data_IF_729629867460
#
_entry.id   IF_729629867460
#
_cell.length_a   1.000
_cell.length_b   1.000
_cell.length_c   1.000
_cell.angle_alpha   90.00
_cell.angle_beta   90.00
_cell.angle_gamma   90.00
#
_symmetry.space_group_name_H-M   'P 1'
#
loop_
_entity.id
_entity.type
_entity.pdbx_description
1 polymer ?
#
# COMPACT_ATOMS: atom_id res chain seq x y z
N UNK A 1 -19.09 -30.82 6.43
CA UNK A 1 -17.97 -30.41 7.66
C UNK A 1 -16.98 -30.00 7.09
N UNK A 2 -16.65 -28.97 8.01
CA UNK A 2 -15.22 -28.08 7.53
C UNK A 2 -14.04 -29.13 7.98
N UNK A 3 -12.79 -29.67 7.75
CA UNK A 3 -12.19 -30.30 7.80
C UNK A 3 -10.99 -29.49 8.91
N UNK A 4 -11.31 -29.25 10.00
CA UNK A 4 -10.20 -28.56 10.72
C UNK A 4 -9.03 -29.01 11.38
N UNK A 5 -7.79 -28.62 11.34
CA UNK A 5 -6.50 -29.15 11.60
C UNK A 5 -6.01 -28.12 12.62
N UNK A 6 -5.53 -28.00 13.20
CA UNK A 6 -4.68 -27.49 14.22
C UNK A 6 -3.26 -26.84 13.98
N UNK A 7 -2.85 -25.28 13.92
CA UNK A 7 -1.77 -25.19 12.98
C UNK A 7 -0.67 -25.54 14.12
N UNK A 8 0.59 -26.35 13.99
CA UNK A 8 1.21 -26.69 14.90
C UNK A 8 2.74 -26.29 14.26
N UNK A 9 2.44 -26.41 12.99
CA UNK A 9 3.68 -26.40 12.39
C UNK A 9 4.25 -25.42 11.70
N UNK A 10 5.54 -24.78 10.58
CA UNK A 10 5.73 -23.40 9.71
C UNK A 10 4.74 -24.29 8.47
N UNK A 11 5.24 -25.58 8.18
CA UNK A 11 4.49 -25.97 7.14
C UNK A 11 2.60 -25.92 7.07
N UNK A 12 2.30 -26.29 8.54
CA UNK A 12 0.32 -26.17 8.54
C UNK A 12 0.39 -24.68 8.28
N UNK A 13 1.16 -23.63 8.78
CA UNK A 13 0.36 -22.25 8.97
C UNK A 13 0.89 -21.55 7.33
N UNK A 14 2.18 -22.08 6.63
CA UNK A 14 1.78 -21.58 5.31
C UNK A 14 0.65 -22.76 4.50
N UNK A 15 0.22 -23.19 4.71
CA UNK A 15 -0.68 -24.38 3.81
C UNK A 15 -2.39 -23.50 4.52
N UNK A 16 -2.21 -23.24 5.90
CA UNK A 16 -3.46 -22.18 6.23
C UNK A 16 -3.12 -21.13 5.28
N UNK A 17 -2.59 -20.80 5.47
CA UNK A 17 -2.29 -19.08 4.35
C UNK A 17 -2.66 -19.45 3.09
N UNK A 18 -2.04 -20.27 2.50
CA UNK A 18 -2.81 -20.35 1.53
C UNK A 18 -4.16 -21.11 0.59
N UNK A 19 -4.08 -21.75 1.98
CA UNK A 19 -6.34 -21.89 2.20
C UNK A 19 -6.85 -21.04 2.08
N UNK A 20 -6.07 -19.63 3.25
CA UNK A 20 -7.01 -18.80 3.27
C UNK A 20 -7.01 -17.90 1.79
N UNK A 21 -6.23 -17.53 1.24
CA UNK A 21 -5.92 -16.74 0.28
C UNK A 21 -6.77 -17.77 -1.00
N UNK A 22 -7.38 -18.80 -1.03
CA UNK A 22 -7.91 -19.44 -2.03
C UNK A 22 -9.33 -18.84 -1.57
N UNK A 23 -9.57 -18.96 -0.40
CA UNK A 23 -11.32 -18.80 0.32
C UNK A 23 -11.44 -17.01 0.34
N UNK A 24 -10.39 -16.03 0.09
CA UNK A 24 -10.96 -14.98 -0.26
C UNK A 24 -12.29 -14.15 -0.83
N UNK A 25 -12.72 -14.79 -1.89
CA UNK A 25 -13.43 -14.87 -2.65
C UNK A 25 -15.13 -15.27 -2.08
N UNK A 26 -14.58 -16.15 -0.78
CA UNK A 26 -15.63 -17.05 -1.03
C UNK A 26 -17.30 -16.38 -0.40
N UNK A 27 -17.96 -16.28 -0.61
CA UNK A 27 -19.60 -15.73 -0.69
C UNK A 27 -20.16 -15.85 0.75
N UNK A 28 -21.15 -15.22 1.28
CA UNK A 28 -21.17 -15.36 2.37
C UNK A 28 -22.60 -15.87 2.33
N UNK A 29 -22.78 -16.59 3.85
CA UNK A 29 -23.37 -18.08 3.71
C UNK A 29 -23.08 -19.04 3.41
N UNK A 30 -22.04 -19.70 2.97
CA UNK A 30 -21.26 -20.69 2.56
C UNK A 30 -20.31 -21.47 3.36
N UNK A 31 -20.25 -22.76 3.42
CA UNK A 31 -19.26 -23.31 3.62
C UNK A 31 -17.72 -22.89 3.70
N UNK A 32 -17.10 -22.38 2.25
CA UNK A 32 -15.89 -21.77 2.44
C UNK A 32 -15.61 -20.10 3.30
N UNK A 33 -16.65 -19.58 3.34
CA UNK A 33 -17.18 -18.33 4.59
C UNK A 33 -16.63 -19.16 5.78
N UNK A 34 -17.32 -20.45 6.08
CA UNK A 34 -17.48 -20.76 7.23
C UNK A 34 -15.86 -21.61 8.12
N UNK A 35 -15.04 -22.20 6.77
CA UNK A 35 -13.80 -22.55 6.58
C UNK A 35 -12.82 -21.08 6.43
N UNK A 36 -12.96 -20.53 6.00
CA UNK A 36 -12.42 -18.73 5.99
C UNK A 36 -12.74 -18.30 7.62
N UNK A 37 -13.15 -18.30 7.88
CA UNK A 37 -13.25 -17.73 9.44
C UNK A 37 -12.30 -18.10 10.39
N UNK A 38 -12.56 -19.58 10.62
CA UNK A 38 -12.26 -20.73 11.27
C UNK A 38 -10.81 -20.77 10.94
N UNK A 39 -10.29 -20.64 10.18
CA UNK A 39 -8.43 -20.97 9.36
C UNK A 39 -8.38 -19.78 9.77
N UNK A 40 -9.20 -18.70 9.41
CA UNK A 40 -8.22 -17.53 10.34
C UNK A 40 -7.87 -17.15 11.55
N UNK A 41 -8.79 -17.44 12.38
CA UNK A 41 -8.70 -17.41 14.08
C UNK A 41 -7.68 -18.35 14.37
N UNK A 42 -7.54 -19.78 13.63
CA UNK A 42 -6.41 -20.28 13.87
C UNK A 42 -5.15 -20.04 13.33
N UNK A 43 -4.75 -18.90 12.41
CA UNK A 43 -4.06 -18.41 11.81
C UNK A 43 -3.60 -17.73 13.12
N UNK A 44 -4.23 -16.53 13.44
CA UNK A 44 -4.20 -15.50 14.64
C UNK A 44 -3.75 -15.93 16.25
N UNK A 45 -4.17 -17.44 16.06
CA UNK A 45 -4.01 -18.30 17.47
C UNK A 45 -2.29 -18.64 16.97
N UNK A 46 -2.02 -18.76 15.95
CA UNK A 46 -0.30 -19.64 15.99
C UNK A 46 0.30 -18.26 15.63
N UNK A 47 0.13 -17.40 15.03
CA UNK A 47 0.68 -15.71 14.90
C UNK A 47 1.03 -15.13 16.13
N UNK A 48 0.13 -15.13 17.18
CA UNK A 48 0.08 -14.73 18.42
C UNK A 48 1.28 -15.31 19.56
N UNK A 49 1.24 -16.60 18.83
CA UNK A 49 2.04 -17.76 19.94
C UNK A 49 3.80 -17.69 19.50
N UNK A 50 3.36 -17.40 18.11
CA UNK A 50 5.17 -17.82 17.46
C UNK A 50 5.50 -15.88 16.64
N UNK A 51 4.84 -15.65 16.41
CA UNK A 51 5.09 -14.11 15.92
C UNK A 51 4.40 -13.05 17.16
N UNK A 52 4.30 -12.91 18.14
CA UNK A 52 3.82 -12.30 19.36
C UNK A 52 3.99 -10.66 18.79
N UNK A 53 2.98 -10.06 18.63
CA UNK A 53 2.66 -8.62 18.33
C UNK A 53 3.93 -7.76 19.31
N UNK A 54 4.87 -7.01 19.04
CA UNK A 54 5.41 -6.51 19.86
C UNK A 54 4.44 -5.54 20.31
N UNK A 55 4.70 -5.45 21.91
CA UNK A 55 3.77 -4.04 22.65
C UNK A 55 4.25 -2.96 22.17
N UNK A 56 3.56 -1.66 21.88
CA UNK A 56 3.52 -0.55 21.59
C UNK A 56 4.68 0.28 21.67
N UNK A 57 5.25 0.73 21.14
CA UNK A 57 6.28 1.64 21.54
C UNK A 57 6.44 2.62 22.43
N UNK A 58 7.37 2.74 23.39
CA UNK A 58 6.99 3.36 25.11
C UNK A 58 6.13 5.11 24.89
N UNK A 59 7.05 5.51 23.84
CA UNK A 59 6.64 6.99 22.65
C UNK A 59 5.45 7.40 22.82
N UNK A 60 5.29 6.41 21.60
CA UNK A 60 3.79 5.85 21.03
C UNK A 60 2.86 5.17 22.56
N UNK A 61 2.76 5.00 23.52
CA UNK A 61 2.07 5.05 24.19
C UNK A 61 1.63 6.19 25.38
N UNK A 62 3.07 7.01 25.48
CA UNK A 62 3.10 8.18 25.88
C UNK A 62 2.07 9.27 25.00
N UNK A 63 2.29 9.50 23.86
CA UNK A 63 1.38 10.31 22.69
C UNK A 63 0.32 9.61 23.08
N UNK A 64 -0.08 8.46 22.97
CA UNK A 64 -1.61 7.69 22.72
C UNK A 64 -2.52 8.20 24.11
N UNK A 65 -1.63 8.35 24.96
CA UNK A 65 -2.64 8.89 26.52
C UNK A 65 -2.33 10.29 26.56
N UNK A 66 -2.01 11.02 25.97
CA UNK A 66 -1.95 12.53 25.84
C UNK A 66 -3.01 12.96 25.36
N UNK A 67 -3.31 12.07 24.34
CA UNK A 67 -4.16 12.55 22.80
C UNK A 67 -5.71 11.65 24.04
N UNK A 68 -5.61 10.86 24.60
CA UNK A 68 -6.82 10.63 25.46
C UNK A 68 -7.24 11.37 26.73
N UNK A 69 -6.32 12.26 27.10
CA UNK A 69 -6.37 13.00 28.25
C UNK A 69 -6.32 14.41 28.25
N UNK A 70 -6.50 14.73 26.36
CA UNK A 70 -6.13 16.33 26.65
C UNK A 70 -4.79 17.02 26.88
N UNK A 71 -4.40 16.35 26.68
CA UNK A 71 -2.74 16.60 27.73
C UNK A 71 -1.67 17.21 26.55
N UNK A 72 -0.71 18.39 26.74
CA UNK A 72 0.10 19.06 25.75
C UNK A 72 1.38 18.38 26.48
N UNK A 73 2.49 18.40 25.41
CA UNK A 73 3.58 18.39 25.55
C UNK A 73 4.36 19.10 26.99
N UNK A 74 4.13 20.12 27.79
CA UNK A 74 4.08 20.90 28.50
C UNK A 74 3.56 20.19 29.69
N UNK A 75 2.39 19.41 29.95
CA UNK A 75 2.08 18.98 30.85
C UNK A 75 2.77 17.86 31.54
N UNK A 76 3.74 17.17 30.38
CA UNK A 76 4.68 16.15 31.10
C UNK A 76 5.86 16.52 31.61
N UNK A 77 6.28 17.75 31.83
CA UNK A 77 7.19 18.04 32.32
C UNK A 77 7.64 18.00 34.12
N UNK A 78 6.39 17.57 34.91
CA UNK A 78 6.40 17.27 36.26
C UNK A 78 7.10 16.06 35.93
N UNK A 79 6.79 15.29 34.80
CA UNK A 79 7.19 13.23 34.78
C UNK A 79 8.29 13.41 34.44
N UNK A 80 8.71 13.82 33.33
CA UNK A 80 9.96 13.64 32.62
C UNK A 80 11.13 14.52 32.70
N UNK A 81 10.74 15.93 33.22
CA UNK A 81 11.71 16.86 33.76
C UNK A 81 11.51 18.15 32.54
N UNK A 82 12.52 18.68 32.41
CA UNK A 82 12.53 20.02 31.44
C UNK A 82 12.16 19.55 30.30
N UNK A 83 10.95 21.37 29.99
CA UNK A 83 10.62 20.85 28.43
C UNK A 83 11.79 20.41 27.35
N UNK A 84 12.83 20.63 27.36
CA UNK A 84 13.72 19.80 26.20
C UNK A 84 13.85 18.51 26.46
N UNK A 85 13.99 18.10 27.72
CA UNK A 85 14.04 16.90 28.06
C UNK A 85 12.70 16.15 27.63
N UNK A 86 11.32 16.66 27.80
CA UNK A 86 10.02 16.21 26.97
C UNK A 86 9.93 15.73 25.66
N UNK A 87 10.64 16.97 24.97
CA UNK A 87 10.52 16.77 23.49
C UNK A 87 12.21 15.98 23.37
N UNK A 88 12.99 15.58 23.76
CA UNK A 88 13.77 14.78 23.18
C UNK A 88 13.00 13.19 23.64
N UNK A 89 12.54 13.03 24.43
CA UNK A 89 11.94 11.86 24.80
C UNK A 89 10.87 11.90 24.06
N UNK A 90 9.63 12.55 23.66
CA UNK A 90 8.63 12.56 22.81
C UNK A 90 9.28 12.63 21.12
N UNK A 91 10.78 12.40 21.05
CA UNK A 91 11.40 12.63 19.43
C UNK A 91 12.11 11.52 19.55
N UNK A 92 11.98 10.15 20.92
CA UNK A 92 12.97 9.25 21.16
C UNK A 92 14.72 10.09 20.65
N UNK A 93 14.75 10.64 20.43
CA UNK A 93 16.31 11.01 21.02
C UNK A 93 16.94 10.78 22.63
N UNK A 94 16.20 10.49 23.41
CA UNK A 94 16.63 10.29 24.71
C UNK A 94 15.64 8.82 25.01
N UNK A 95 16.27 8.05 25.46
CA UNK A 95 15.42 6.71 26.22
C UNK A 95 15.03 7.12 27.56
N UNK A 96 13.77 6.23 27.40
CA UNK A 96 13.28 6.46 29.16
C UNK A 96 13.91 6.14 29.93
N UNK A 97 14.12 6.49 30.96
CA UNK A 97 14.75 6.41 32.38
C UNK A 97 13.50 5.77 33.22
N UNK A 98 14.30 4.79 34.28
CA UNK A 98 13.12 3.96 35.11
C UNK A 98 12.53 4.70 36.18
N UNK A 99 13.03 6.05 36.24
CA UNK A 99 11.87 7.27 37.25
C UNK A 99 11.44 7.49 36.21
N UNK A 100 11.28 7.61 35.45
CA UNK A 100 10.48 8.38 34.17
C UNK A 100 9.09 7.51 34.01
N UNK A 101 9.91 6.38 33.56
CA UNK A 101 8.69 4.93 33.34
C UNK A 101 7.69 5.03 34.56
N UNK A 102 8.31 4.64 35.83
CA UNK A 102 7.59 5.20 37.42
C UNK A 102 6.50 6.03 37.55
N UNK A 103 6.85 7.29 36.97
CA UNK A 103 6.16 8.48 37.21
C UNK A 103 5.11 7.98 35.75
N UNK A 104 5.37 7.84 34.65
CA UNK A 104 4.70 7.88 33.11
C UNK A 104 3.40 6.65 33.84
N UNK A 105 3.56 5.51 34.44
CA UNK A 105 3.26 4.69 34.63
C UNK A 105 1.88 4.90 35.88
N UNK A 106 2.44 5.86 37.09
CA UNK A 106 1.81 5.98 37.86
C UNK A 106 0.84 7.27 37.40
N UNK A 107 0.92 7.86 36.72
CA UNK A 107 0.55 9.32 36.26
C UNK A 107 -0.51 9.06 35.30
N UNK A 108 0.25 8.58 34.48
CA UNK A 108 -0.77 8.14 33.09
C UNK A 108 -1.35 6.93 33.06
N UNK A 109 -1.21 5.92 33.67
CA UNK A 109 -1.54 4.32 33.68
C UNK A 109 -1.01 3.85 32.45
N UNK A 110 0.43 4.31 32.07
CA UNK A 110 0.42 3.06 30.60
C UNK A 110 1.41 1.78 31.71
N UNK A 111 1.11 0.73 30.93
CA UNK A 111 1.31 -0.43 31.92
C UNK A 111 3.18 -0.48 31.81
N UNK A 112 3.91 -0.86 32.91
CA UNK A 112 5.22 -0.68 32.76
C UNK A 112 6.16 -1.46 32.26
N UNK A 113 5.71 -3.15 31.35
CA UNK A 113 5.94 -3.62 31.02
C UNK A 113 6.20 -2.77 29.48
N UNK A 114 5.12 -1.82 29.08
CA UNK A 114 5.13 -1.23 27.76
C UNK A 114 6.52 0.12 27.88
N UNK A 115 6.47 0.45 29.25
CA UNK A 115 7.43 1.79 29.33
C UNK A 115 8.76 0.99 29.16
N UNK A 116 9.18 0.12 29.79
CA UNK A 116 10.67 -0.40 30.43
C UNK A 116 11.27 -1.50 29.03
N UNK A 117 10.67 -1.20 27.79
CA UNK A 117 11.00 -1.99 26.71
C UNK A 117 12.70 -1.19 26.44
N UNK A 118 13.30 -2.22 25.78
CA UNK A 118 14.26 -1.58 25.87
C UNK A 118 14.34 -1.24 24.15
N UNK A 119 14.51 -0.04 23.42
CA UNK A 119 14.37 0.93 22.13
C UNK A 119 14.68 0.06 20.99
N UNK A 120 13.63 -1.02 20.68
CA UNK A 120 14.42 -1.32 19.27
C UNK A 120 15.43 -1.11 18.39
N UNK A 121 16.48 -1.79 17.97
CA UNK A 121 17.21 -1.24 17.27
C UNK A 121 17.11 -0.27 15.34
N UNK A 122 15.71 -0.67 15.44
CA UNK A 122 15.30 -0.60 13.88
C UNK A 122 15.38 1.21 13.86
N UNK A 123 16.09 2.23 14.58
CA UNK A 123 15.71 3.58 14.80
C UNK A 123 16.76 4.41 14.11
N UNK A 124 17.85 4.37 13.27
CA UNK A 124 18.64 5.15 12.76
C UNK A 124 18.59 5.23 10.91
N UNK A 125 17.77 4.77 10.48
CA UNK A 125 16.99 4.62 9.06
C UNK A 125 18.25 4.17 8.05
N UNK A 126 19.35 2.89 8.94
CA UNK A 126 20.10 2.62 7.83
C UNK A 126 19.58 0.81 7.85
N UNK A 127 20.61 0.36 6.87
CA UNK A 127 20.28 -1.00 6.55
C UNK A 127 20.50 -1.90 7.45
N UNK A 128 21.37 -1.08 8.44
CA UNK A 128 21.65 -2.14 9.98
C UNK A 128 20.24 -1.88 11.09
N UNK A 129 19.83 -1.26 11.13
CA UNK A 129 18.36 -1.40 11.90
C UNK A 129 17.22 -1.86 10.95
N UNK A 130 17.17 -2.53 9.27
CA UNK A 130 16.30 -2.88 9.17
C UNK A 130 16.21 -4.30 9.70
N UNK A 131 15.25 -5.15 10.34
CA UNK A 131 15.22 -6.15 11.19
C UNK A 131 15.00 -7.47 9.76
N UNK A 132 15.96 -7.63 8.69
CA UNK A 132 16.01 -8.60 7.22
C UNK A 132 15.27 -9.81 7.59
N UNK A 133 15.55 -10.24 8.52
CA UNK A 133 14.79 -12.00 9.05
C UNK A 133 13.20 -11.28 8.94
N UNK A 134 12.39 -10.12 9.07
CA UNK A 134 11.55 -9.85 9.22
C UNK A 134 10.38 -9.83 7.76
N UNK A 135 11.48 -9.77 6.81
CA UNK A 135 10.97 -9.83 5.31
C UNK A 135 10.49 -10.97 4.72
N UNK A 136 9.63 -11.23 3.99
CA UNK A 136 8.88 -12.71 3.51
C UNK A 136 9.86 -12.85 2.27
N UNK A 137 11.16 -13.53 2.62
CA UNK A 137 11.87 -13.89 1.82
C UNK A 137 11.50 -15.34 0.84
N UNK A 138 11.19 -15.70 1.19
CA UNK A 138 10.53 -17.24 0.74
C UNK A 138 9.45 -16.78 -0.53
N UNK A 139 8.22 -15.53 -0.60
CA UNK A 139 7.90 -15.26 -1.15
C UNK A 139 8.01 -14.07 -2.11
N UNK A 140 8.90 -13.37 -2.14
CA UNK A 140 10.30 -12.73 -2.36
C UNK A 140 10.88 -13.90 -3.56
N UNK A 141 11.57 -14.82 -2.63
CA UNK A 141 12.11 -15.88 -3.34
C UNK A 141 11.11 -16.86 -4.99
N UNK A 142 10.25 -17.46 -4.22
CA UNK A 142 9.00 -17.53 -4.99
C UNK A 142 9.00 -16.53 -7.01
N UNK A 143 8.81 -15.43 -6.35
CA UNK A 143 8.23 -14.26 -7.64
C UNK A 143 9.44 -13.85 -8.17
N UNK A 144 10.76 -14.67 -8.15
CA UNK A 144 12.05 -14.10 -8.48
C UNK A 144 12.59 -12.72 -8.17
N UNK A 145 12.19 -12.15 -7.55
CA UNK A 145 12.61 -10.77 -6.77
C UNK A 145 13.64 -10.86 -5.91
N UNK A 146 14.62 -11.94 -5.48
CA UNK A 146 15.57 -12.28 -5.10
C UNK A 146 16.22 -13.65 -5.18
N UNK A 147 17.60 -13.66 -4.95
CA UNK A 147 17.72 -15.40 -5.10
C UNK A 147 17.17 -16.02 -4.33
N UNK A 148 17.40 -17.90 -4.49
CA UNK A 148 16.64 -18.76 -3.55
C UNK A 148 17.29 -19.63 -3.19
N UNK A 149 18.38 -19.44 -2.62
CA UNK A 149 19.62 -20.38 -1.91
C UNK A 149 19.05 -20.99 -1.01
N UNK A 150 19.51 -22.27 -0.83
CA UNK A 150 19.18 -23.09 0.65
C UNK A 150 19.09 -22.73 1.62
N UNK A 151 20.23 -21.67 1.83
CA UNK A 151 20.28 -21.01 3.24
C UNK A 151 19.78 -19.63 3.69
N UNK A 152 18.32 -19.57 2.36
CA UNK A 152 17.88 -18.12 2.53
C UNK A 152 17.69 -17.28 3.63
N UNK A 153 17.52 -17.95 5.06
CA UNK A 153 17.12 -17.16 6.10
C UNK A 153 18.61 -16.57 6.69
N UNK A 154 19.48 -16.85 6.52
CA UNK A 154 20.92 -16.82 7.12
C UNK A 154 21.69 -15.95 5.97
N UNK A 155 21.19 -15.89 4.66
CA UNK A 155 21.69 -14.64 3.91
C UNK A 155 20.88 -13.57 3.76
N UNK A 156 19.19 -13.57 4.85
CA UNK A 156 18.44 -12.47 4.64
C UNK A 156 19.10 -10.76 4.62
N UNK A 157 19.78 -10.43 4.88
CA UNK A 157 20.52 -8.76 5.05
C UNK A 157 21.32 -8.61 4.14
N UNK A 158 22.11 -10.16 3.33
CA UNK A 158 22.61 -9.74 1.66
C UNK A 158 21.45 -9.60 0.46
N UNK A 159 20.03 -10.70 0.80
CA UNK A 159 19.51 -10.26 -0.34
C UNK A 159 19.20 -9.29 0.02
N UNK A 160 18.49 -8.99 1.03
CA UNK A 160 17.27 -7.60 0.61
C UNK A 160 18.18 -6.51 0.75
N UNK A 161 19.66 -6.73 1.09
CA UNK A 161 20.36 -5.14 0.49
C UNK A 161 20.58 -5.13 -0.98
N UNK A 162 20.79 -6.47 -1.47
CA UNK A 162 20.78 -6.23 -3.21
C UNK A 162 19.78 -6.14 -3.83
N UNK A 163 18.14 -6.09 -2.96
CA UNK A 163 17.03 -5.71 -3.41
C UNK A 163 17.02 -4.46 -3.12
N UNK A 164 17.31 -3.64 -2.12
CA UNK A 164 17.03 -2.19 -1.81
C UNK A 164 18.21 -1.63 -2.83
N UNK A 165 19.22 -2.20 -3.37
CA UNK A 165 20.54 -1.35 -3.86
C UNK A 165 20.12 -1.64 -5.55
N UNK A 166 19.33 -2.21 -6.18
CA UNK A 166 18.72 -2.41 -7.06
C UNK A 166 17.68 -1.24 -7.24
N UNK A 167 17.08 -0.93 -6.13
CA UNK A 167 16.05 0.06 -6.01
C UNK A 167 16.37 1.56 -6.24
N UNK A 168 17.69 1.41 -6.08
CA UNK A 168 18.26 2.79 -5.57
C UNK A 168 19.19 3.04 -3.91
N UNK A 169 19.14 2.55 -3.74
CA UNK A 169 20.13 2.40 -2.43
C UNK A 169 19.52 3.53 -1.54
N UNK A 170 19.91 4.26 -0.98
CA UNK A 170 19.58 4.98 0.30
C UNK A 170 18.42 5.99 -0.02
N UNK A 171 18.11 6.27 -1.72
CA UNK A 171 17.15 7.39 -1.92
C UNK A 171 15.90 6.36 -2.08
N UNK A 172 15.90 5.21 -2.34
CA UNK A 172 14.75 4.18 -1.64
C UNK A 172 14.41 3.98 -0.76
N UNK A 173 15.59 3.65 0.27
CA UNK A 173 15.49 3.62 1.62
C UNK A 173 14.57 4.79 2.23
N UNK A 174 14.87 5.93 2.03
CA UNK A 174 14.51 7.45 2.35
C UNK A 174 12.91 7.55 1.36
N UNK A 175 12.58 6.78 0.36
CA UNK A 175 11.53 7.48 -0.20
C UNK A 175 10.51 6.37 -0.04
N UNK A 176 10.32 5.54 0.95
CA UNK A 176 9.25 4.36 0.82
C UNK A 176 9.16 4.76 2.60
N UNK A 177 8.37 5.81 3.18
CA UNK A 177 8.18 6.41 3.98
C UNK A 177 6.85 5.81 5.03
N UNK A 178 6.75 4.46 4.96
CA UNK A 178 5.82 3.94 5.79
C UNK A 178 6.29 3.70 7.19
N UNK A 179 7.33 4.17 7.83
CA UNK A 179 8.00 3.73 9.11
C UNK A 179 7.89 5.67 9.76
N UNK A 180 7.70 6.15 9.04
CA UNK A 180 8.32 7.66 10.21
C UNK A 180 6.26 7.82 10.97
N UNK A 181 6.67 8.22 12.48
CA UNK A 181 6.15 7.35 13.46
C UNK A 181 4.38 8.42 13.38
N UNK A 182 3.66 7.76 12.76
CA UNK A 182 2.26 8.11 13.06
C UNK A 182 1.01 7.27 12.08
N UNK A 183 1.64 6.83 11.20
CA UNK A 183 0.84 6.18 10.26
C UNK A 183 -0.22 5.21 10.64
N UNK A 184 -1.27 5.12 11.26
CA UNK A 184 -2.48 4.23 11.88
C UNK A 184 -3.76 4.63 11.26
N UNK A 185 -3.70 5.67 10.44
CA UNK A 185 -4.74 5.90 9.77
C UNK A 185 -5.05 5.21 8.30
N UNK A 186 -4.32 4.81 7.78
CA UNK A 186 -4.10 4.37 6.47
C UNK A 186 -3.69 2.52 6.06
N UNK A 187 -2.47 2.52 7.36
CA UNK A 187 -2.36 1.05 6.90
C UNK A 187 -3.69 0.00 8.10
N UNK A 188 -3.76 -0.45 7.30
CA UNK A 188 -4.89 -1.45 7.79
C UNK A 188 -4.09 -2.23 8.45
N UNK A 189 -4.57 -2.38 10.03
CA UNK A 189 -3.86 -2.87 10.72
C UNK A 189 -3.28 -4.50 10.50
N UNK A 190 -4.11 -4.81 9.92
CA UNK A 190 -3.44 -6.51 9.36
C UNK A 190 -2.43 -6.26 8.28
N UNK A 191 -2.00 -4.70 7.46
CA UNK A 191 -0.50 -5.09 6.66
C UNK A 191 0.21 -5.25 6.96
N UNK A 192 1.78 -5.58 6.50
CA UNK A 192 2.77 -6.59 6.99
C UNK A 192 3.68 -5.01 6.24
N UNK A 193 4.27 -4.31 7.14
CA UNK A 193 4.91 -3.30 6.38
C UNK A 193 6.28 -3.88 5.96
N UNK A 194 7.06 -4.85 6.15
CA UNK A 194 8.29 -5.58 5.49
C UNK A 194 7.83 -6.53 4.14
N UNK A 195 6.71 -6.53 3.94
CA UNK A 195 6.23 -6.84 2.77
C UNK A 195 5.51 -5.74 1.39
N UNK A 196 4.94 -4.85 2.21
CA UNK A 196 4.85 -3.83 1.46
C UNK A 196 5.77 -2.60 1.12
N UNK A 197 7.13 -2.50 2.38
CA UNK A 197 8.38 -2.38 1.85
C UNK A 197 9.59 -3.37 0.72
N UNK A 198 8.99 -4.33 0.88
CA UNK A 198 9.47 -4.93 -0.19
C UNK A 198 9.11 -5.00 -1.72
N UNK A 199 7.68 -4.77 -1.69
CA UNK A 199 7.01 -4.45 -2.75
C UNK A 199 7.17 -2.87 -3.80
N UNK A 200 7.34 -2.28 -2.61
CA UNK A 200 8.00 -0.79 -3.29
C UNK A 200 9.39 -0.81 -3.69
N UNK A 201 10.36 -1.70 -3.00
CA UNK A 201 11.44 -1.46 -3.53
C UNK A 201 11.30 -2.91 -4.81
N UNK A 202 11.14 -3.60 -4.83
CA UNK A 202 10.64 -4.53 -6.47
C UNK A 202 10.37 -3.60 -7.36
N UNK A 203 9.33 -2.90 -6.95
CA UNK A 203 8.42 -1.64 -8.14
C UNK A 203 9.90 -0.61 -8.58
N UNK A 204 10.35 -0.58 -7.64
CA UNK A 204 11.58 0.47 -8.15
C UNK A 204 12.56 0.05 -8.73
N UNK A 205 13.18 -1.26 -8.51
CA UNK A 205 14.10 -1.99 -8.90
C UNK A 205 13.76 -2.39 -9.81
N UNK A 206 12.91 -3.00 -10.86
CA UNK A 206 12.20 -3.03 -12.19
C UNK A 206 12.42 -1.99 -12.73
N UNK A 207 11.61 -1.01 -12.19
CA UNK A 207 11.97 0.70 -13.05
C UNK A 207 13.22 0.66 -13.34
N UNK A 208 14.24 0.48 -12.55
CA UNK A 208 15.57 0.70 -12.85
C UNK A 208 16.72 -0.35 -14.44
N UNK A 209 15.56 -1.24 -14.28
CA UNK A 209 15.77 -2.00 -15.11
C UNK A 209 15.72 -1.80 -16.88
N UNK A 210 14.99 -0.98 -16.69
CA UNK A 210 14.73 -0.20 -18.38
C UNK A 210 14.37 1.14 -18.15
N UNK A 211 14.99 2.22 -17.86
CA UNK A 211 14.77 3.38 -17.60
C UNK A 211 14.40 3.94 -19.09
N UNK A 212 13.04 4.88 -19.52
CA UNK A 212 12.60 5.41 -20.18
C UNK A 212 13.87 6.76 -20.90
N UNK A 213 13.89 6.89 -22.00
CA UNK A 213 15.32 7.20 -22.68
C UNK A 213 14.80 9.04 -22.90
N UNK A 214 13.75 9.28 -22.09
CA UNK A 214 13.07 10.49 -22.33
C UNK A 214 12.97 10.86 -20.70
N UNK A 215 13.83 12.15 -20.57
CA UNK A 215 13.56 13.02 -19.17
C UNK A 215 12.25 13.38 -18.70
N UNK A 216 11.32 12.75 -17.54
CA UNK A 216 10.48 13.51 -17.23
C UNK A 216 10.04 14.92 -16.93
N UNK A 217 8.87 15.74 -17.63
CA UNK A 217 9.19 17.39 -17.38
C UNK A 217 7.83 17.71 -16.80
N UNK A 218 8.26 18.35 -15.84
CA UNK A 218 7.31 18.72 -14.37
C UNK A 218 6.21 19.57 -14.89
N UNK A 219 5.00 19.30 -14.74
CA UNK A 219 3.64 19.93 -15.21
C UNK A 219 3.08 19.19 -16.19
N UNK A 220 3.72 17.96 -16.61
CA UNK A 220 3.20 16.94 -17.76
C UNK A 220 1.66 16.55 -17.15
N UNK A 221 1.65 16.03 -16.01
CA UNK A 221 0.28 15.36 -15.50
C UNK A 221 -0.73 15.89 -14.70
N UNK A 222 -1.39 16.64 -15.95
CA UNK A 222 -3.03 17.58 -15.83
C UNK A 222 -4.13 16.60 -15.81
N UNK A 223 -5.22 17.34 -15.91
CA UNK A 223 -6.53 16.69 -15.83
C UNK A 223 -6.60 15.92 -17.24
N UNK A 224 -6.72 16.83 -18.45
CA UNK A 224 -6.50 16.63 -19.86
C UNK A 224 -5.05 15.86 -19.87
N UNK A 225 -4.71 15.17 -19.54
CA UNK A 225 -3.31 14.69 -19.81
C UNK A 225 -3.76 13.05 -19.25
N UNK A 226 -5.03 13.01 -17.76
CA UNK A 226 -5.33 12.29 -17.79
C UNK A 226 -6.30 11.21 -18.44
N UNK A 227 -7.38 12.20 -19.08
CA UNK A 227 -8.48 12.38 -19.77
C UNK A 227 -7.66 11.59 -21.20
N UNK A 228 -6.83 11.86 -22.08
CA UNK A 228 -5.99 11.88 -22.83
C UNK A 228 -5.41 10.03 -22.80
N UNK A 229 -5.16 9.75 -21.63
CA UNK A 229 -5.21 8.06 -20.99
C UNK A 229 -6.06 7.53 -21.13
N UNK A 230 -6.99 7.95 -20.36
CA UNK A 230 -8.11 7.12 -20.24
C UNK A 230 -9.01 6.74 -21.94
N UNK A 231 -8.79 7.35 -22.80
CA UNK A 231 -8.96 7.31 -24.01
C UNK A 231 -7.98 6.23 -24.95
N UNK A 232 -7.55 5.45 -24.17
CA UNK A 232 -6.59 4.46 -24.35
C UNK A 232 -7.73 3.06 -24.10
N UNK A 233 -8.20 3.00 -23.10
CA UNK A 233 -8.84 2.20 -23.15
C UNK A 233 -10.21 1.36 -23.26
N UNK A 234 -10.59 1.99 -24.63
CA UNK A 234 -11.51 0.96 -25.31
C UNK A 234 -10.40 -0.45 -26.14
N UNK A 235 -8.95 0.33 -26.51
CA UNK A 235 -8.07 -1.23 -27.10
C UNK A 235 -8.53 -2.18 -26.36
N UNK A 236 -7.89 -3.54 -26.40
CA UNK A 236 -7.83 -4.66 -25.91
C UNK A 236 -6.12 -4.61 -25.30
N UNK A 237 -5.08 -3.70 -26.30
CA UNK A 237 -3.94 -3.62 -25.51
C UNK A 237 -4.01 -2.17 -24.86
N UNK A 238 -5.26 -1.57 -24.46
CA UNK A 238 -5.03 -0.56 -24.02
C UNK A 238 -3.44 -0.37 -22.83
N UNK A 239 -3.78 -0.96 -21.71
CA UNK A 239 -2.84 -1.06 -20.86
C UNK A 239 -1.62 -1.11 -21.19
N UNK A 240 -1.24 -1.88 -22.37
CA UNK A 240 0.49 -1.81 -22.99
C UNK A 240 0.55 0.07 -23.57
N UNK A 241 -0.57 -0.21 -24.47
CA UNK A 241 -0.43 1.45 -24.93
C UNK A 241 -0.72 2.53 -23.99
N UNK A 242 -1.11 2.51 -22.90
CA UNK A 242 -0.87 3.01 -21.44
C UNK A 242 0.46 3.33 -21.31
N UNK A 243 0.70 2.03 -20.87
CA UNK A 243 2.59 2.10 -20.48
C UNK A 243 3.29 2.65 -21.33
N UNK A 244 2.93 2.35 -22.75
CA UNK A 244 3.94 2.70 -23.60
C UNK A 244 3.87 4.54 -23.68
N UNK A 245 2.48 5.18 -23.48
CA UNK A 245 2.21 6.60 -23.71
C UNK A 245 2.97 7.59 -22.90
N UNK A 246 3.16 6.46 -21.19
CA UNK A 246 3.94 7.31 -20.25
C UNK A 246 5.36 7.37 -20.30
N UNK A 247 5.81 5.94 -21.05
CA UNK A 247 7.09 6.27 -20.96
C UNK A 247 7.48 7.27 -21.77
N UNK A 248 6.73 7.43 -23.33
CA UNK A 248 6.99 8.57 -24.05
C UNK A 248 7.47 10.36 -23.22
N UNK A 249 6.72 10.20 -22.08
CA UNK A 249 6.63 11.16 -21.51
C UNK A 249 7.66 11.24 -20.23
N UNK A 250 8.79 10.30 -20.05
CA UNK A 250 9.55 9.59 -19.03
C UNK A 250 8.88 9.60 -17.61
N UNK A 251 7.85 9.24 -17.56
CA UNK A 251 6.56 8.33 -16.42
C UNK A 251 6.94 6.57 -17.02
N UNK A 252 7.38 5.86 -15.78
CA UNK A 252 7.40 4.22 -15.87
C UNK A 252 6.27 3.94 -15.05
N UNK A 253 5.66 2.98 -15.75
CA UNK A 253 4.54 1.91 -15.26
C UNK A 253 4.94 0.74 -15.54
N UNK A 254 5.34 0.12 -13.77
CA UNK A 254 5.35 -1.37 -13.73
C UNK A 254 3.93 -2.01 -12.94
N UNK A 255 3.99 -3.28 -13.25
CA UNK A 255 2.98 -4.09 -12.87
C UNK A 255 4.09 -5.16 -12.04
N UNK A 256 3.74 -5.15 -10.87
CA UNK A 256 4.15 -6.37 -9.57
C UNK A 256 3.35 -6.66 -8.83
N UNK A 257 3.34 -8.07 -9.05
CA UNK A 257 2.22 -9.04 -8.38
C UNK A 257 2.60 -8.50 -6.46
N UNK A 258 1.44 -8.40 -5.73
CA UNK A 258 1.58 -8.68 -4.28
C UNK A 258 2.04 -9.26 -3.79
N UNK A 259 2.26 -8.88 -2.46
CA UNK A 259 2.86 -9.86 -2.07
C UNK A 259 1.62 -10.16 -0.84
N UNK A 260 1.60 -11.40 0.17
CA UNK A 260 0.56 -11.37 0.82
C UNK A 260 0.65 -9.89 2.49
N UNK A 261 -0.72 -10.19 2.83
CA UNK A 261 -0.72 -8.68 3.72
C UNK A 261 -0.27 -7.59 3.18
N UNK A 262 -0.30 -7.12 1.93
CA UNK A 262 0.33 -5.84 1.41
C UNK A 262 -1.00 -4.66 1.23
N UNK A 263 -1.71 -5.35 1.09
CA UNK A 263 -3.03 -4.54 0.90
C UNK A 263 -3.31 -3.14 0.13
N UNK A 264 -2.73 -3.16 -1.12
CA UNK A 264 -2.41 -2.49 -2.11
C UNK A 264 -3.21 -2.46 -3.20
N UNK A 265 -3.23 -1.45 -4.11
CA UNK A 265 -3.92 -1.63 -5.19
C UNK A 265 -2.66 -0.94 -6.41
N UNK A 266 -1.84 -0.10 -6.03
CA UNK A 266 -1.13 1.23 -6.66
C UNK A 266 -0.16 1.97 -5.71
N UNK A 267 1.04 2.06 -6.00
CA UNK A 267 2.03 3.30 -5.40
C UNK A 267 2.67 3.90 -6.46
N UNK A 268 2.43 5.27 -6.28
CA UNK A 268 3.55 5.96 -7.24
C UNK A 268 4.53 6.58 -6.40
N UNK A 269 6.54 6.82 -6.77
CA UNK A 269 7.19 7.29 -6.71
C UNK A 269 7.88 8.56 -7.57
N UNK A 270 8.57 9.67 -6.41
CA UNK A 270 8.90 10.26 -7.64
C UNK A 270 10.22 11.00 -6.78
N UNK A 271 11.69 10.26 -6.80
CA UNK A 271 12.72 10.41 -6.55
C UNK A 271 13.35 11.46 -6.78
N UNK A 272 14.36 12.46 -5.94
CA UNK A 272 14.77 13.26 -6.86
C UNK A 272 15.51 12.87 -7.81
N UNK A 273 15.16 13.81 -9.17
CA UNK A 273 16.55 13.24 -9.88
C UNK A 273 16.42 12.61 -10.90
N UNK A 274 15.13 11.50 -10.72
CA UNK A 274 14.60 10.34 -11.64
C UNK A 274 13.41 10.08 -12.28
N UNK A 275 12.82 9.50 -13.41
CA UNK A 275 11.84 9.23 -13.86
C UNK A 275 10.85 9.09 -12.64
N UNK A 276 9.66 10.01 -12.61
CA UNK A 276 8.22 9.01 -11.91
C UNK A 276 8.31 7.50 -12.39
N UNK A 277 7.42 6.79 -11.13
CA UNK A 277 7.46 5.12 -11.62
C UNK A 277 5.92 4.92 -10.71
N UNK A 278 4.92 4.79 -11.20
CA UNK A 278 3.83 3.90 -11.05
C UNK A 278 4.49 2.50 -10.44
N UNK A 279 3.66 2.15 -9.73
CA UNK A 279 3.94 0.45 -9.67
C UNK A 279 2.58 0.49 -9.50
N UNK A 280 1.55 -0.88 -10.12
CA UNK A 280 0.31 -1.38 -9.38
C UNK A 280 0.70 -2.70 -9.20
N UNK A 281 -0.28 -3.45 -8.50
CA UNK A 281 -0.18 -4.62 -7.83
C UNK A 281 -1.37 -5.27 -8.74
N UNK A 282 -2.68 -4.71 -9.73
CA UNK A 282 -3.54 -6.37 -10.17
C UNK A 282 -3.66 -6.58 -8.96
N UNK A 283 -3.79 -6.56 -7.34
CA UNK A 283 -4.93 -7.76 -6.49
C UNK A 283 -6.21 -8.20 -7.63
N UNK A 284 -6.83 -7.08 -7.72
CA UNK A 284 -7.91 -7.15 -8.56
C UNK A 284 -7.60 -7.15 -9.89
N UNK A 285 -7.20 -7.57 -10.65
CA UNK A 285 -7.44 -8.38 -12.08
C UNK A 285 -8.13 -8.33 -13.16
N UNK A 286 -8.44 -6.91 -13.07
CA UNK A 286 -10.16 -6.42 -13.63
C UNK A 286 -9.47 -4.91 -14.61
N UNK A 287 -10.02 -4.63 -15.36
CA UNK A 287 -9.80 -3.55 -16.41
C UNK A 287 -10.65 -2.53 -15.65
N UNK A 288 -11.46 -2.52 -15.49
CA UNK A 288 -12.11 -1.24 -14.52
C UNK A 288 -10.92 -1.05 -13.21
N UNK A 289 -10.65 -2.18 -12.48
CA UNK A 289 -9.47 -1.90 -11.58
C UNK A 289 -8.36 -1.24 -12.07
N UNK A 290 -7.88 -1.57 -13.09
CA UNK A 290 -6.95 -1.25 -13.51
C UNK A 290 -6.97 0.57 -13.72
N UNK A 291 -7.58 0.79 -14.71
CA UNK A 291 -8.05 2.02 -15.42
C UNK A 291 -8.12 3.41 -13.98
N UNK A 292 -8.78 2.45 -13.07
CA UNK A 292 -8.97 3.56 -12.16
C UNK A 292 -7.88 3.80 -10.90
N UNK A 293 -6.76 2.86 -10.60
CA UNK A 293 -5.67 2.62 -10.05
C UNK A 293 -4.48 3.93 -11.11
N UNK A 294 -4.36 2.97 -12.08
CA UNK A 294 -3.47 3.77 -12.99
C UNK A 294 -3.63 5.49 -12.83
N UNK A 295 -5.26 5.86 -13.38
CA UNK A 295 -5.41 7.22 -13.29
C UNK A 295 -5.37 7.77 -11.71
N UNK A 296 -5.77 7.25 -10.98
CA UNK A 296 -5.08 7.67 -9.56
C UNK A 296 -3.81 7.89 -9.10
N UNK A 297 -2.99 6.69 -9.09
CA UNK A 297 -1.61 7.38 -8.86
C UNK A 297 -1.11 8.24 -10.01
N UNK A 298 -1.68 8.59 -10.97
CA UNK A 298 -1.46 9.58 -12.16
C UNK A 298 -1.86 10.96 -11.39
N UNK A 299 -2.68 10.74 -10.72
CA UNK A 299 -3.61 12.07 -10.25
C UNK A 299 -2.48 12.35 -8.97
N UNK A 300 -2.04 11.60 -8.41
CA UNK A 300 -1.48 11.97 -6.96
C UNK A 300 -0.05 12.54 -7.59
N UNK A 301 0.65 11.92 -9.07
CA UNK A 301 1.36 12.77 -9.69
C UNK A 301 1.36 14.21 -9.93
N UNK A 302 0.53 14.50 -10.57
CA UNK A 302 0.03 15.46 -10.78
C UNK A 302 -0.54 16.92 -10.07
N UNK A 303 -1.43 16.52 -9.04
CA UNK A 303 -1.61 17.17 -7.96
C UNK A 303 -0.69 17.54 -6.99
N UNK A 304 0.10 16.57 -6.99
CA UNK A 304 0.76 16.39 -5.35
C UNK A 304 2.14 16.36 -5.84
N UNK A 305 2.68 15.89 -6.58
CA UNK A 305 4.08 15.64 -6.53
C UNK A 305 4.93 16.36 -7.57
N UNK A 306 3.71 17.23 -8.53
CA UNK A 306 4.63 17.59 -10.11
C UNK A 306 5.29 18.82 -9.23
N UNK A 307 6.62 19.19 -9.72
CA UNK A 307 6.81 20.72 -9.87
C UNK A 307 7.41 21.14 -8.44
N UNK A 308 7.57 20.57 -7.61
CA UNK A 308 8.09 20.60 -6.41
C UNK A 308 9.57 20.06 -5.66
N UNK A 309 10.53 21.10 -6.16
CA UNK A 309 12.03 20.60 -5.86
C UNK A 309 12.51 20.22 -4.55
N UNK A 310 11.87 20.36 -3.58
CA UNK A 310 12.29 20.03 -2.35
C UNK A 310 11.80 18.82 -1.76
N UNK A 311 12.29 17.62 -1.74
CA UNK A 311 11.57 16.11 -1.26
C UNK A 311 10.83 16.19 -0.53
N UNK A 312 8.90 16.33 -0.51
CA UNK A 312 8.11 15.48 -0.15
C UNK A 312 7.94 14.22 -1.02
N UNK A 313 9.14 13.51 -0.35
CA UNK A 313 8.30 12.09 -0.14
C UNK A 313 7.04 11.62 0.99
N UNK A 314 5.91 11.91 0.21
CA UNK A 314 4.68 11.58 1.10
C UNK A 314 4.68 11.60 2.49
N UNK A 315 4.97 13.12 3.09
CA UNK A 315 4.75 13.26 4.81
C UNK A 315 3.09 13.08 4.95
N UNK A 316 2.92 11.43 5.08
CA UNK A 316 1.66 10.83 5.48
C UNK A 316 0.95 11.51 6.80
N UNK A 317 1.76 12.65 7.87
CA UNK A 317 1.42 12.64 9.06
C UNK A 317 0.85 14.27 9.35
N UNK A 318 0.54 14.73 7.73
CA UNK A 318 -0.36 16.06 7.85
C UNK A 318 -1.85 15.52 8.15
N UNK A 319 -2.72 16.30 8.96
CA UNK A 319 -4.04 16.18 9.07
C UNK A 319 -4.28 16.76 7.17
N UNK A 320 -4.44 16.20 6.24
CA UNK A 320 -4.75 16.32 5.15
C UNK A 320 -4.79 15.38 4.27
N UNK A 321 -4.48 14.21 4.56
CA UNK A 321 -4.19 12.73 4.03
C UNK A 321 -5.68 12.77 3.21
N UNK A 322 -6.86 12.71 4.05
CA UNK A 322 -8.14 12.81 3.04
C UNK A 322 -8.68 13.46 1.41
N UNK A 323 -7.81 15.00 2.62
CA UNK A 323 -8.22 15.13 0.96
C UNK A 323 -7.35 15.47 0.17
N UNK A 324 -6.11 14.74 -0.07
CA UNK A 324 -4.73 14.12 -0.85
C UNK A 324 -5.96 13.25 -1.81
N UNK A 325 -6.13 12.23 -1.09
CA UNK A 325 -6.79 11.32 -1.98
C UNK A 325 -8.10 11.52 -2.39
N UNK A 326 -8.88 12.71 -1.48
CA UNK A 326 -9.92 12.70 -2.35
C UNK A 326 -9.64 13.91 -3.71
N UNK A 327 -8.75 14.80 -3.60
CA UNK A 327 -8.51 15.16 -4.51
C UNK A 327 -7.82 14.38 -5.98
N UNK A 328 -7.11 13.48 -5.23
CA UNK A 328 -7.08 12.37 -6.42
C UNK A 328 -7.81 11.48 -7.16
N UNK A 329 -8.90 11.30 -6.20
CA UNK A 329 -9.88 10.48 -6.65
C UNK A 329 -11.02 11.07 -7.77
N UNK A 330 -11.23 12.05 -7.35
CA UNK A 330 -11.80 13.43 -8.23
C UNK A 330 -11.36 13.55 -9.55
N UNK A 331 -10.32 13.87 -9.44
CA UNK A 331 -8.95 13.57 -10.98
C UNK A 331 -9.02 12.46 -11.64
N UNK A 332 -9.18 11.76 -11.55
CA UNK A 332 -9.37 10.09 -11.66
C UNK A 332 -10.80 9.85 -11.95
N UNK A 333 -11.65 9.69 -11.19
CA UNK A 333 -13.15 9.86 -11.49
C UNK A 333 -13.73 11.02 -13.21
N UNK A 334 -13.34 11.73 -12.93
CA UNK A 334 -13.64 12.78 -13.85
C UNK A 334 -12.89 13.01 -15.49
N UNK A 335 -11.78 12.30 -14.74
CA UNK A 335 -10.25 12.15 -16.34
C UNK A 335 -11.48 10.64 -16.99
N UNK A 336 -11.98 9.33 -16.51
CA UNK A 336 -12.72 8.58 -16.60
C UNK A 336 -13.84 8.49 -17.30
N UNK A 337 -14.80 9.49 -16.37
CA UNK A 337 -16.21 9.67 -16.72
C UNK A 337 -16.33 11.23 -16.14
N UNK A 338 -16.60 11.97 -17.02
CA UNK A 338 -17.06 13.31 -16.46
C UNK A 338 -18.28 13.32 -16.03
N UNK A 339 -18.57 14.14 -14.74
CA UNK A 339 -19.60 14.20 -14.12
C UNK A 339 -21.21 14.69 -14.53
N UNK A 340 -20.50 15.49 -15.23
CA UNK A 340 -21.84 16.05 -16.26
C UNK A 340 -22.27 14.79 -16.99
N UNK A 341 -21.48 14.00 -18.04
CA UNK A 341 -21.93 12.64 -18.93
C UNK A 341 -22.50 11.55 -17.26
N UNK A 342 -22.07 11.84 -16.55
CA UNK A 342 -22.03 10.50 -15.88
C UNK A 342 -23.58 10.70 -15.31
N UNK A 343 -23.88 12.25 -15.06
CA UNK A 343 -25.43 12.58 -14.15
C UNK A 343 -26.44 12.46 -15.37
N UNK A 344 -26.00 12.78 -16.28
CA UNK A 344 -27.15 12.81 -17.74
C UNK A 344 -27.27 11.36 -17.95
N UNK A 345 -26.78 10.43 -17.98
CA UNK A 345 -26.33 8.70 -18.07
C UNK A 345 -27.19 8.12 -17.64
N UNK A 346 -27.80 8.64 -16.63
CA UNK A 346 -29.07 7.65 -15.66
C UNK A 346 -28.71 6.54 -15.32
N UNK A 347 -27.28 6.11 -15.22
CA UNK A 347 -26.76 4.97 -15.38
C UNK A 347 -26.93 4.04 -13.74
N UNK A 348 -27.18 4.76 -13.01
CA UNK A 348 -27.42 4.71 -11.27
C UNK A 348 -28.47 3.61 -10.81
N UNK A 349 -29.77 3.81 -11.74
CA UNK A 349 -30.99 2.74 -11.68
C UNK A 349 -30.93 1.76 -12.31
N UNK A 350 -30.61 0.73 -11.87
CA UNK A 350 -30.32 -1.00 -13.01
C UNK A 350 -30.24 -1.24 -14.18
N UNK A 351 -29.19 0.14 -14.73
CA UNK A 351 -28.68 -0.03 -15.96
C UNK A 351 -28.40 -1.62 -16.03
N UNK A 352 -28.87 -1.81 -17.80
CA UNK A 352 -28.56 -3.00 -18.19
C UNK A 352 -27.18 -3.12 -18.86
N UNK A 353 -26.56 -4.52 -19.46
CA UNK A 353 -25.56 -4.19 -20.24
C UNK A 353 -25.48 -3.21 -21.65
N UNK A 354 -26.43 -3.20 -22.29
CA UNK A 354 -26.72 -2.33 -23.41
C UNK A 354 -26.76 -1.06 -23.19
N UNK A 355 -27.06 -0.46 -22.11
CA UNK A 355 -27.09 0.78 -21.28
C UNK A 355 -25.58 1.26 -20.75
N UNK A 356 -24.73 0.57 -20.74
CA UNK A 356 -23.55 0.34 -20.65
C UNK A 356 -22.70 0.60 -21.25
N UNK A 357 -22.76 -0.19 -22.18
CA UNK A 357 -21.81 -0.21 -23.81
C UNK A 357 -22.42 1.12 -24.08
N UNK A 358 -23.47 1.58 -24.53
CA UNK A 358 -24.14 2.17 -25.32
C UNK A 358 -23.56 3.88 -24.71
N UNK A 359 -23.62 3.90 -23.29
CA UNK A 359 -22.78 5.09 -22.81
C UNK A 359 -21.16 5.17 -22.62
N UNK A 360 -20.42 4.26 -22.76
CA UNK A 360 -19.23 4.03 -22.71
C UNK A 360 -19.03 4.21 -24.47
N UNK A 361 -19.54 3.70 -25.54
CA UNK A 361 -18.95 4.34 -26.75
C UNK A 361 -19.90 5.98 -26.73
N UNK A 362 -20.60 6.19 -26.32
CA UNK A 362 -20.92 7.90 -26.13
C UNK A 362 -19.63 8.51 -25.46
N UNK A 363 -18.87 8.01 -24.26
CA UNK A 363 -18.16 9.02 -24.00
C UNK A 363 -16.38 8.52 -24.44
N UNK A 364 -16.07 7.58 -24.97
CA UNK A 364 -15.00 6.99 -25.68
C UNK A 364 -14.04 6.20 -25.16
N UNK A 365 -14.83 5.16 -23.69
CA UNK A 365 -13.92 4.59 -22.68
C UNK A 365 -14.58 3.14 -23.15
N UNK A 366 -13.98 2.30 -22.38
CA UNK A 366 -14.04 0.57 -22.21
C UNK A 366 -14.98 0.38 -20.99
N UNK A 367 -15.74 -0.42 -21.59
CA UNK A 367 -17.80 -0.22 -21.01
C UNK A 367 -16.95 -0.80 -19.00
N UNK A 368 -16.23 -1.61 -18.76
CA UNK A 368 -15.97 -2.22 -17.96
C UNK A 368 -15.70 -0.80 -16.76
N UNK A 369 -14.97 0.14 -17.26
CA UNK A 369 -15.21 1.19 -16.62
C UNK A 369 -15.99 2.24 -15.61
N UNK A 370 -17.08 1.84 -16.86
CA UNK A 370 -18.70 2.45 -16.61
C UNK A 370 -19.30 1.16 -15.73
N UNK A 371 -19.29 0.00 -15.82
CA UNK A 371 -19.62 -0.93 -15.05
C UNK A 371 -18.92 -0.90 -13.90
N UNK A 372 -17.31 -0.72 -13.65
CA UNK A 372 -16.73 -0.61 -12.26
C UNK A 372 -17.87 0.54 -11.53
N UNK A 373 -17.38 1.59 -12.19
CA UNK A 373 -18.53 2.72 -11.61
C UNK A 373 -19.78 3.48 -10.37
N UNK A 374 -20.36 1.81 -11.49
CA UNK A 374 -21.52 1.89 -11.08
C UNK A 374 -21.77 0.88 -10.35
N UNK A 375 -20.91 -0.34 -10.20
CA UNK A 375 -20.55 -1.13 -9.11
C UNK A 375 -20.07 -0.51 -7.94
N UNK A 376 -19.32 0.94 -8.31
CA UNK A 376 -19.13 1.38 -7.00
C UNK A 376 -20.14 2.27 -6.31
N UNK A 377 -20.69 2.82 -6.90
CA UNK A 377 -21.44 3.94 -6.42
C UNK A 377 -22.77 3.55 -6.05
N UNK A 378 -23.02 1.99 -6.39
CA UNK A 378 -24.21 1.20 -5.42
C UNK A 378 -24.36 0.54 -4.60
N UNK A 379 -22.70 0.06 -3.99
CA UNK A 379 -22.27 -0.77 -3.28
C UNK A 379 -22.42 -2.47 -3.74
N UNK A 380 -23.23 -2.52 -5.05
CA UNK A 380 -23.70 -3.64 -5.36
C UNK A 380 -22.56 -4.32 -6.70
N UNK A 381 -22.22 -5.17 -6.16
CA UNK A 381 -20.55 -6.18 -6.66
C UNK A 381 -21.28 -7.14 -7.51
N UNK A 382 -22.35 -7.46 -7.22
CA UNK A 382 -22.63 -8.55 -8.14
C UNK A 382 -23.74 -7.81 -9.71
N UNK A 383 -23.31 -6.53 -9.60
CA UNK A 383 -24.03 -6.15 -10.65
C UNK A 383 -22.98 -6.16 -12.53
N UNK A 384 -23.58 -6.14 -13.02
CA UNK A 384 -22.74 -6.38 -14.12
C UNK A 384 -20.95 -6.66 -14.36
N UNK A 385 -20.99 -7.97 -13.35
CA UNK A 385 -19.81 -8.47 -13.29
C UNK A 385 -18.93 -9.42 -14.52
N UNK A 386 -19.58 -9.47 -15.67
CA UNK A 386 -19.57 -9.92 -16.49
C UNK A 386 -19.11 -9.01 -17.10
N UNK A 387 -19.48 -7.11 -17.19
CA UNK A 387 -18.93 -6.64 -18.35
C UNK A 387 -17.14 -5.73 -17.44
N UNK A 388 -17.14 -6.40 -15.95
CA UNK A 388 -15.49 -5.34 -15.72
C UNK A 388 -14.49 -6.28 -16.23
N UNK A 389 -14.09 -6.96 -16.91
CA UNK A 389 -12.98 -7.94 -17.70
C UNK A 389 -12.22 -8.20 -16.92
N UNK A 390 -12.61 -9.01 -16.05
CA UNK A 390 -12.12 -10.29 -15.09
C UNK A 390 -10.90 -10.75 -15.64
N UNK A 391 -9.32 -11.42 -15.15
CA UNK A 391 -8.15 -12.18 -15.95
C UNK A 391 -7.84 -11.57 -16.84
N UNK A 392 -8.35 -10.08 -17.51
CA UNK A 392 -7.55 -9.46 -18.60
C UNK A 392 -6.25 -8.54 -18.55
N UNK A 393 -5.97 -8.47 -18.10
CA UNK A 393 -5.05 -7.49 -17.56
C UNK A 393 -3.97 -7.91 -17.76
N UNK A 394 -3.44 -8.74 -16.04
CA UNK A 394 -2.24 -9.42 -15.85
C UNK A 394 -1.81 -10.18 -17.02
N UNK A 395 -2.35 -10.91 -17.61
CA UNK A 395 -2.10 -11.78 -19.32
C UNK A 395 -1.07 -10.45 -20.04
N UNK A 396 -1.46 -9.38 -20.07
CA UNK A 396 -0.70 -8.67 -21.16
C UNK A 396 0.65 -7.75 -20.76
N UNK A 397 0.75 -8.35 -19.40
CA UNK A 397 2.22 -7.88 -18.68
C UNK A 397 3.12 -9.06 -18.31
N UNK A 398 2.38 -10.51 -19.39
CA UNK A 398 3.37 -11.92 -18.79
C UNK A 398 4.21 -11.72 -20.03
N UNK A 399 4.61 -10.92 -20.17
CA UNK A 399 5.93 -10.93 -21.62
C UNK A 399 7.01 -10.06 -20.58
N UNK A 400 7.42 -10.28 -19.30
CA UNK A 400 8.93 -10.32 -18.55
C UNK A 400 9.23 -11.11 -17.77
#
# INVERSE_FOLDING_TARGET
MVNVRPIRTEADYEAALARVDELMDARAGTSEEEELEVLVTLVEVYEDKHYPFGHPDPVAAIKFCMDQQDLTPRDLIPYIGSRSRVSEVLSGKRPITMSMARALHEHLAIPAEVLLQKPAPDNDGSLAGLAAGRFPLKAMAKRGWIPNPPDLKDRASELVAGLLDRAGGSDALAAVPLYRKNDHQRINAKTDPYALRAWCWQVLASANDGLPGIPYKPGTVTPDFLAAVALLSPSEDGPLKARDYLAGHGIVLRVEQHLPKTHLDGAVFHLPGKSPVIGLTLRHDRIDNFWFCLLHELAHLGCHLDGRPEGFVDDLELPGDDVRETEADEWAQEALIPRDEWDQGMLRDKPTTLDVVYFANKVGIHPAIVAGRVRYETGNYRLLSQLVGSGKVRRLFEEV
#
